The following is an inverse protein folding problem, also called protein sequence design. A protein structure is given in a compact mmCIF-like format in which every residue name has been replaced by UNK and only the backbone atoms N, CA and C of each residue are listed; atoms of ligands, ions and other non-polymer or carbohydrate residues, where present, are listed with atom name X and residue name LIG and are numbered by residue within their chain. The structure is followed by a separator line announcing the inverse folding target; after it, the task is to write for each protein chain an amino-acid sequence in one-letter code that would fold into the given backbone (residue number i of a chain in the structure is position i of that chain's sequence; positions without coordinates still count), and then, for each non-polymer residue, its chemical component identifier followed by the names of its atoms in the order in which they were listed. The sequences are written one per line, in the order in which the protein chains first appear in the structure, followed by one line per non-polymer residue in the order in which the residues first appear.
data_IF_063447575695
#
_entry.id   IF_063447575695
#
_cell.length_a   1.000
_cell.length_b   1.000
_cell.length_c   1.000
_cell.angle_alpha   90.00
_cell.angle_beta   90.00
_cell.angle_gamma   90.00
#
_symmetry.space_group_name_H-M   'P 1'
#
loop_
_entity.id
_entity.type
_entity.pdbx_description
1 polymer ?
#
# COMPACT_ATOMS: atom_id res chain seq x y z
N UNK A 1 -44.34 44.63 -78.65
CA UNK A 1 -44.12 43.10 -79.14
C UNK A 1 -42.62 43.01 -78.35
N UNK A 2 -42.31 43.06 -76.60
CA UNK A 2 -40.79 43.08 -76.46
C UNK A 2 -40.76 41.87 -76.39
N UNK A 3 -40.26 40.61 -76.49
CA UNK A 3 -39.92 39.12 -76.41
C UNK A 3 -38.32 39.15 -75.60
N UNK A 4 -38.80 39.05 -74.37
CA UNK A 4 -37.94 38.53 -73.36
C UNK A 4 -37.27 37.11 -73.44
N UNK A 5 -36.26 36.96 -74.19
CA UNK A 5 -35.56 35.32 -74.23
C UNK A 5 -35.10 34.85 -72.73
N UNK A 6 -35.88 34.61 -72.39
CA UNK A 6 -35.39 33.39 -71.13
C UNK A 6 -34.38 32.23 -71.50
N UNK A 7 -33.23 32.44 -70.91
CA UNK A 7 -31.85 32.31 -70.57
C UNK A 7 -31.79 31.24 -69.37
N UNK A 8 -32.31 29.78 -69.42
CA UNK A 8 -32.12 29.05 -68.87
C UNK A 8 -30.61 28.33 -68.31
N UNK A 9 -30.04 28.74 -67.15
CA UNK A 9 -28.83 27.86 -67.16
C UNK A 9 -28.82 26.71 -66.70
N UNK A 10 -28.06 26.25 -67.60
CA UNK A 10 -27.26 24.82 -67.63
C UNK A 10 -26.44 24.18 -67.00
N UNK A 11 -26.77 23.28 -65.52
CA UNK A 11 -25.52 22.56 -65.01
C UNK A 11 -24.14 22.18 -65.46
N UNK A 12 -23.53 22.84 -65.36
CA UNK A 12 -22.27 22.31 -65.38
C UNK A 12 -21.86 21.00 -65.66
N UNK A 13 -21.61 19.99 -66.54
CA UNK A 13 -21.10 18.77 -67.43
C UNK A 13 -20.09 18.34 -66.60
N UNK A 14 -20.19 17.85 -65.39
CA UNK A 14 -19.01 17.18 -64.90
C UNK A 14 -18.71 16.31 -65.92
N UNK A 15 -17.44 16.34 -66.89
CA UNK A 15 -16.58 15.46 -67.48
C UNK A 15 -16.20 14.36 -66.49
N UNK A 16 -17.52 13.21 -67.11
CA UNK A 16 -17.34 12.11 -67.14
C UNK A 16 -15.15 11.76 -67.15
N UNK A 17 -14.44 12.10 -66.29
CA UNK A 17 -12.95 11.04 -66.45
C UNK A 17 -13.18 9.36 -66.76
N UNK A 18 -12.43 8.90 -67.88
CA UNK A 18 -12.90 7.86 -68.13
C UNK A 18 -12.10 7.11 -66.56
N UNK A 19 -12.66 5.98 -66.08
CA UNK A 19 -12.70 5.16 -65.20
C UNK A 19 -11.11 4.90 -65.32
N UNK A 20 -10.38 5.03 -64.19
CA UNK A 20 -8.78 4.14 -64.17
C UNK A 20 -9.22 2.94 -64.53
N UNK A 21 -8.20 1.85 -65.16
CA UNK A 21 -8.70 0.64 -65.39
C UNK A 21 -8.65 -0.18 -64.25
N UNK A 22 -8.96 -1.22 -63.97
CA UNK A 22 -9.47 -1.95 -62.72
C UNK A 22 -7.66 -2.68 -62.25
N UNK A 23 -7.05 -1.50 -61.10
CA UNK A 23 -5.82 -2.26 -60.86
C UNK A 23 -6.05 -3.38 -60.52
N UNK A 24 -5.02 -4.59 -60.79
CA UNK A 24 -5.09 -6.26 -60.16
C UNK A 24 -5.08 -6.37 -58.98
N UNK A 25 -6.50 -6.22 -57.99
CA UNK A 25 -6.80 -6.03 -57.05
C UNK A 25 -5.45 -7.82 -56.21
N UNK A 26 -4.70 -8.32 -56.70
CA UNK A 26 -4.25 -9.53 -56.47
C UNK A 26 -3.14 -8.67 -55.46
N UNK A 27 -2.43 -7.77 -55.95
CA UNK A 27 -1.02 -6.94 -55.26
C UNK A 27 -1.58 -6.35 -53.91
N UNK A 28 -2.62 -5.61 -53.42
CA UNK A 28 -3.00 -4.65 -52.98
C UNK A 28 -3.08 -5.66 -51.20
N UNK A 29 -1.37 -5.25 -50.83
CA UNK A 29 -1.85 -5.03 -48.49
C UNK A 29 -2.80 -4.61 -48.19
N UNK A 30 -4.00 -5.71 -48.09
CA UNK A 30 -5.18 -5.37 -46.63
C UNK A 30 -4.31 -4.65 -45.53
N UNK A 31 -5.29 -3.40 -45.33
CA UNK A 31 -5.33 -3.18 -44.02
C UNK A 31 -5.22 -3.83 -42.68
N UNK A 32 -3.89 -4.35 -42.26
CA UNK A 32 -4.40 -5.67 -41.16
C UNK A 32 -3.89 -4.66 -39.41
N UNK A 33 -4.36 -4.73 -38.28
CA UNK A 33 -4.32 -4.73 -37.36
C UNK A 33 -2.46 -5.82 -37.04
N UNK A 34 -1.38 -4.92 -37.05
CA UNK A 34 -0.57 -5.49 -36.40
C UNK A 34 -0.57 -6.28 -35.06
N UNK A 35 0.26 -7.30 -34.82
CA UNK A 35 0.20 -7.97 -32.79
C UNK A 35 1.08 -6.91 -32.38
N UNK A 36 0.49 -6.59 -31.11
CA UNK A 36 0.88 -5.96 -30.24
C UNK A 36 1.96 -6.62 -29.19
N UNK A 37 3.37 -6.61 -29.78
CA UNK A 37 4.27 -7.71 -29.23
C UNK A 37 4.23 -7.88 -27.51
N UNK A 38 4.01 -6.36 -27.05
CA UNK A 38 4.12 -6.46 -25.57
C UNK A 38 2.52 -6.92 -24.73
N UNK A 39 1.92 -8.04 -25.80
CA UNK A 39 0.54 -8.38 -25.20
C UNK A 39 1.48 -10.38 -25.55
N UNK A 40 2.53 -10.69 -26.10
CA UNK A 40 2.78 -11.91 -26.27
C UNK A 40 4.06 -12.11 -25.03
N UNK A 41 4.69 -10.88 -24.55
CA UNK A 41 5.64 -11.13 -23.21
C UNK A 41 5.19 -11.13 -22.47
N UNK A 42 5.20 -12.18 -21.92
CA UNK A 42 4.71 -12.36 -20.10
C UNK A 42 5.80 -11.63 -19.45
N UNK A 43 6.99 -11.92 -19.52
CA UNK A 43 7.35 -10.68 -18.60
C UNK A 43 7.29 -9.16 -18.68
N UNK A 44 7.10 -8.83 -19.55
CA UNK A 44 6.71 -7.18 -20.02
C UNK A 44 5.35 -7.19 -19.37
N UNK A 45 4.52 -7.81 -19.31
CA UNK A 45 3.01 -7.91 -18.44
C UNK A 45 3.10 -8.25 -17.06
N UNK A 46 4.26 -8.80 -16.76
CA UNK A 46 4.53 -9.06 -15.30
C UNK A 46 4.87 -7.64 -14.62
N UNK A 47 5.94 -7.49 -15.04
CA UNK A 47 6.61 -6.08 -14.84
C UNK A 47 5.90 -5.34 -15.11
N UNK A 48 4.94 -4.86 -15.71
CA UNK A 48 3.96 -3.40 -15.93
C UNK A 48 2.80 -3.59 -14.73
N UNK A 49 2.00 -4.86 -14.46
CA UNK A 49 1.32 -5.04 -12.92
C UNK A 49 2.25 -4.84 -11.80
N UNK A 50 3.22 -5.30 -11.78
CA UNK A 50 4.45 -4.73 -10.19
C UNK A 50 4.35 -3.80 -10.16
N UNK A 51 4.86 -2.85 -11.53
CA UNK A 51 5.32 -1.01 -11.36
C UNK A 51 3.67 -0.45 -11.31
N UNK A 52 2.26 -1.03 -11.78
CA UNK A 52 0.92 -0.50 -11.45
C UNK A 52 0.76 -0.54 -9.77
N UNK A 53 1.10 -1.93 -9.39
CA UNK A 53 0.71 -2.33 -7.97
C UNK A 53 1.76 -1.70 -6.91
N UNK A 54 3.18 -1.08 -7.16
CA UNK A 54 4.12 -0.10 -6.75
C UNK A 54 3.38 1.00 -6.46
N UNK A 55 2.92 1.55 -7.59
CA UNK A 55 2.64 3.05 -7.64
C UNK A 55 1.19 2.81 -7.09
N UNK A 56 0.42 1.70 -7.00
CA UNK A 56 -1.26 1.73 -6.35
C UNK A 56 -0.56 1.70 -4.68
N UNK A 57 0.27 1.26 -3.90
CA UNK A 57 0.91 0.70 -2.64
C UNK A 57 1.59 2.39 -2.24
N UNK A 58 1.93 3.18 -2.98
CA UNK A 58 2.80 3.91 -2.78
C UNK A 58 4.21 3.40 -2.81
N UNK A 59 5.32 2.47 -3.08
CA UNK A 59 6.31 1.84 -2.83
C UNK A 59 6.76 2.33 -3.91
N UNK A 60 7.77 3.17 -3.79
CA UNK A 60 9.14 3.83 -4.52
C UNK A 60 10.10 2.75 -4.52
N UNK A 61 10.28 2.12 -6.17
CA UNK A 61 11.36 1.50 -6.39
C UNK A 61 12.98 1.89 -6.85
N UNK A 62 12.68 3.34 -6.69
CA UNK A 62 13.98 4.05 -7.25
C UNK A 62 14.99 3.91 -6.32
N UNK A 63 14.47 4.52 -4.98
CA UNK A 63 15.27 5.06 -4.02
C UNK A 63 15.36 4.32 -2.83
N UNK A 64 15.16 2.89 -2.85
CA UNK A 64 14.64 1.92 -1.62
C UNK A 64 16.19 1.09 -1.57
N UNK A 65 16.32 0.60 -0.57
CA UNK A 65 17.36 -0.45 0.09
C UNK A 65 16.89 -1.66 -0.76
N UNK A 66 17.63 -2.62 -1.54
CA UNK A 66 16.89 -3.56 -1.79
C UNK A 66 16.30 -4.75 -1.07
N UNK A 67 15.31 -5.77 -1.41
CA UNK A 67 14.84 -6.17 -0.03
C UNK A 67 16.27 -7.20 0.43
N UNK A 68 16.68 -7.38 -0.37
CA UNK A 68 18.26 -8.18 0.08
C UNK A 68 19.26 -7.01 1.29
N UNK A 69 19.37 -5.89 0.98
CA UNK A 69 19.61 -5.25 1.93
C UNK A 69 18.81 -4.95 3.37
N UNK A 70 17.81 -4.61 2.98
CA UNK A 70 16.67 -4.43 4.37
C UNK A 70 16.67 -6.20 5.19
N UNK A 71 16.80 -7.39 4.86
CA UNK A 71 16.76 -8.56 5.24
C UNK A 71 18.60 -8.48 5.97
N UNK A 72 19.58 -8.19 5.06
CA UNK A 72 20.68 -8.10 5.79
C UNK A 72 20.91 -7.22 7.04
N UNK A 73 19.73 -6.14 6.72
CA UNK A 73 20.33 -5.13 7.92
C UNK A 73 19.72 -5.64 9.11
N UNK A 74 18.36 -6.33 8.94
CA UNK A 74 17.35 -6.70 9.96
C UNK A 74 17.56 -8.12 10.95
N UNK A 75 18.75 -8.80 10.00
CA UNK A 75 19.52 -10.01 10.41
C UNK A 75 20.50 -8.92 11.51
N UNK A 76 21.65 -8.02 10.96
CA UNK A 76 22.73 -7.07 11.74
C UNK A 76 21.79 -6.88 12.89
N UNK A 77 21.18 -6.04 13.03
CA UNK A 77 20.44 -5.22 13.84
C UNK A 77 19.83 -6.97 14.74
N UNK A 78 19.28 -7.55 14.63
CA UNK A 78 18.97 -8.53 15.32
C UNK A 78 20.00 -9.49 16.37
N UNK A 79 21.51 -9.73 15.80
CA UNK A 79 22.46 -9.86 16.06
C UNK A 79 23.17 -9.18 16.97
N UNK A 80 23.16 -7.94 16.62
CA UNK A 80 23.49 -6.95 17.91
C UNK A 80 22.37 -6.40 19.15
N UNK A 81 21.50 -6.62 18.88
CA UNK A 81 20.49 -6.74 20.02
C UNK A 81 19.98 -8.01 20.86
N UNK A 82 20.52 -9.33 20.20
CA UNK A 82 20.94 -10.44 21.15
C UNK A 82 22.32 -10.25 22.02
N UNK A 83 23.29 -9.76 21.23
CA UNK A 83 24.77 -9.71 22.05
C UNK A 83 24.47 -8.74 23.27
N UNK A 84 23.89 -7.37 22.66
CA UNK A 84 23.69 -6.70 23.97
C UNK A 84 22.59 -7.30 25.07
N UNK A 85 22.11 -7.90 24.56
CA UNK A 85 20.88 -8.72 25.66
C UNK A 85 21.92 -9.28 26.42
N UNK A 86 22.61 -10.11 25.99
CA UNK A 86 23.48 -11.21 26.41
C UNK A 86 24.43 -10.44 27.48
N UNK A 87 25.29 -9.69 26.55
CA UNK A 87 26.15 -8.60 27.83
C UNK A 87 25.20 -7.79 29.03
N UNK A 88 24.09 -7.19 28.69
CA UNK A 88 23.20 -6.84 30.24
C UNK A 88 22.77 -7.93 30.85
N UNK A 89 22.96 -9.30 30.94
CA UNK A 89 22.15 -10.27 31.35
C UNK A 89 23.55 -10.58 32.26
N UNK A 90 25.17 -10.61 31.81
CA UNK A 90 26.13 -10.94 32.42
C UNK A 90 26.15 -9.87 33.37
N UNK A 91 26.24 -8.68 32.80
CA UNK A 91 26.55 -7.47 33.61
C UNK A 91 25.34 -7.21 35.07
N UNK A 92 24.57 -7.73 34.76
CA UNK A 92 23.32 -7.75 35.55
C UNK A 92 24.19 -7.91 37.00
N UNK A 93 23.71 -6.79 38.11
CA UNK A 93 24.15 -7.00 39.26
C UNK A 93 23.09 -7.89 40.62
N UNK A 94 23.23 -8.45 41.49
CA UNK A 94 22.22 -9.44 42.09
C UNK A 94 21.29 -8.56 42.82
N UNK A 95 21.10 -7.36 42.67
CA UNK A 95 20.44 -6.33 43.19
C UNK A 95 18.91 -6.08 41.94
N UNK A 96 19.79 -5.93 41.27
CA UNK A 96 18.34 -6.08 39.85
C UNK A 96 18.05 -6.87 39.19
N UNK A 97 18.94 -8.32 39.57
CA UNK A 97 18.01 -9.58 39.34
C UNK A 97 16.83 -9.52 40.37
N UNK A 98 17.14 -8.98 41.80
CA UNK A 98 15.87 -9.24 42.90
C UNK A 98 14.77 -8.30 42.47
N UNK A 99 15.00 -7.18 42.13
CA UNK A 99 14.03 -5.96 41.74
C UNK A 99 12.97 -6.71 40.04
N UNK A 100 13.69 -7.54 39.17
CA UNK A 100 13.10 -7.45 38.41
C UNK A 100 12.44 -8.55 38.69
N UNK A 101 12.82 -9.71 39.43
CA UNK A 101 11.66 -10.76 39.99
C UNK A 101 11.07 -10.71 40.33
N UNK A 102 10.95 -9.28 41.50
CA UNK A 102 9.65 -8.64 42.29
C UNK A 102 9.04 -8.16 40.94
N UNK A 103 9.26 -7.42 40.59
CA UNK A 103 8.59 -6.57 39.18
C UNK A 103 7.81 -7.61 38.24
N UNK A 104 8.39 -9.20 38.25
CA UNK A 104 7.76 -9.97 37.01
C UNK A 104 6.47 -10.57 38.05
N UNK A 105 6.71 -11.05 39.67
CA UNK A 105 5.37 -11.08 40.52
C UNK A 105 4.44 -10.76 40.67
N UNK A 106 5.05 -9.48 40.80
CA UNK A 106 3.50 -8.26 40.56
C UNK A 106 2.23 -8.38 39.68
N UNK A 107 3.52 -8.26 38.21
CA UNK A 107 3.09 -8.07 36.53
C UNK A 107 2.03 -9.64 36.85
N UNK A 108 2.74 -10.98 37.16
CA UNK A 108 1.80 -12.07 37.34
C UNK A 108 0.85 -11.93 38.25
N UNK A 109 0.97 -11.22 38.98
CA UNK A 109 -0.33 -11.00 39.91
C UNK A 109 -1.36 -10.19 39.68
N UNK A 110 -1.08 -8.78 39.00
CA UNK A 110 -1.49 -8.10 38.46
C UNK A 110 -2.78 -8.60 37.68
N UNK A 111 -1.93 -9.37 36.31
CA UNK A 111 -2.54 -10.58 35.30
C UNK A 111 -3.57 -11.52 35.65
N UNK A 112 -3.41 -11.75 36.94
CA UNK A 112 -4.32 -12.69 37.47
C UNK A 112 -5.45 -12.29 38.30
N UNK A 113 -5.37 -11.08 38.66
CA UNK A 113 -6.46 -10.21 39.65
C UNK A 113 -6.82 -9.37 38.62
N UNK A 114 -7.03 -9.32 37.46
CA UNK A 114 -7.78 -8.91 36.25
C UNK A 114 -9.30 -10.11 35.83
N UNK A 115 -8.80 -11.28 36.41
CA UNK A 115 -10.25 -11.92 35.91
C UNK A 115 -11.28 -12.31 37.31
N UNK A 116 -10.33 -12.10 38.74
CA UNK A 116 -11.01 -11.89 39.68
C UNK A 116 -11.35 -10.69 40.95
N UNK A 117 -12.66 -10.49 41.11
CA UNK A 117 -12.80 -9.50 41.82
C UNK A 117 -13.30 -7.84 41.75
N UNK A 118 -13.71 -7.22 41.31
CA UNK A 118 -13.84 -5.75 41.57
C UNK A 118 -13.88 -5.13 42.97
N UNK A 119 -13.61 -6.08 44.08
CA UNK A 119 -14.16 -5.39 45.24
C UNK A 119 -12.32 -5.22 46.04
N UNK A 120 -11.05 -5.35 45.33
CA UNK A 120 -10.05 -5.94 45.99
C UNK A 120 -9.29 -3.75 45.47
N UNK A 121 -9.76 -2.97 46.15
CA UNK A 121 -9.97 -1.63 46.78
C UNK A 121 -9.46 -1.62 48.18
N UNK A 122 -7.86 -1.10 48.18
CA UNK A 122 -7.12 -1.40 49.84
C UNK A 122 -8.29 -0.22 50.37
N UNK A 123 -8.05 -1.11 51.74
CA UNK A 123 -9.44 -1.25 53.08
C UNK A 123 -9.17 0.31 53.34
N UNK A 124 -8.20 0.94 53.63
CA UNK A 124 -7.45 2.03 54.14
C UNK A 124 -8.48 3.47 53.09
N UNK A 125 -8.26 3.13 51.60
CA UNK A 125 -9.36 3.95 50.67
C UNK A 125 -10.67 4.12 51.02
N UNK A 126 -11.31 2.91 51.27
CA UNK A 126 -12.63 2.72 51.91
C UNK A 126 -12.95 3.24 53.21
N UNK A 127 -11.95 3.25 54.23
CA UNK A 127 -11.80 3.97 55.28
C UNK A 127 -11.79 5.67 55.20
N UNK A 128 -10.99 5.87 54.17
CA UNK A 128 -10.82 7.30 53.97
C UNK A 128 -11.66 8.22 53.32
N UNK A 129 -12.35 7.21 52.27
CA UNK A 129 -13.39 7.81 51.30
C UNK A 129 -14.62 8.12 52.28
N UNK A 130 -14.63 7.07 53.34
CA UNK A 130 -16.26 7.49 54.56
C UNK A 130 -15.69 8.17 55.29
N UNK A 131 -14.51 8.88 55.83
CA UNK A 131 -14.32 9.96 56.66
C UNK A 131 -14.33 11.02 56.03
N UNK A 132 -13.74 11.12 54.94
CA UNK A 132 -14.41 12.53 53.75
C UNK A 132 -16.07 12.31 53.83
N UNK A 133 -16.42 11.47 53.29
CA UNK A 133 -17.72 12.03 53.32
C UNK A 133 -18.63 12.15 54.35
N UNK A 134 -18.38 11.68 55.55
CA UNK A 134 -18.80 12.15 56.69
C UNK A 134 -18.33 13.82 57.43
N UNK A 135 -17.22 14.25 56.74
CA UNK A 135 -16.74 15.62 56.61
C UNK A 135 -17.73 16.83 55.85
N UNK A 136 -18.38 16.52 54.79
CA UNK A 136 -18.46 16.91 53.29
C UNK A 136 -20.48 17.27 53.87
N UNK A 137 -20.57 16.22 55.14
CA UNK A 137 -21.76 15.89 55.45
C UNK A 137 -22.53 17.07 56.62
N UNK A 138 -21.60 18.32 57.10
CA UNK A 138 -21.35 19.11 57.62
C UNK A 138 -21.79 20.63 57.30
#
# INVERSE_FOLDING_TARGET
MLSESHHSPQPPVIGLRPDPPPCPTENLIMPRKLQNPCLDSKDHQNLHRELLFNQKIGKNVLNQKSELQRAMEKHKESQIKKELELQKQENRTPFEKVIEERARRLESQEKGSIEEEPNSKPEFLQVHAKLRARMDSK
#
